data_IF_342555186646
#
_entry.id   IF_342555186646
#
_cell.length_a   1.000
_cell.length_b   1.000
_cell.length_c   1.000
_cell.angle_alpha   90.00
_cell.angle_beta   90.00
_cell.angle_gamma   90.00
#
_symmetry.space_group_name_H-M   'P 1'
#
loop_
_entity.id
_entity.type
_entity.pdbx_description
1 polymer ?
#
# COMPACT_ATOMS: atom_id res chain seq x y z
N UNK A 1 -43.29 18.10 1.52
CA UNK A 1 -42.67 16.73 0.83
C UNK A 1 -41.85 16.79 1.48
N UNK A 2 -41.84 15.70 1.99
CA UNK A 2 -40.88 14.93 2.85
C UNK A 2 -39.51 14.52 2.69
N UNK A 3 -38.32 14.12 3.22
CA UNK A 3 -37.15 14.23 2.89
C UNK A 3 -37.19 13.05 2.36
N UNK A 4 -38.36 11.76 2.64
CA UNK A 4 -38.60 10.28 2.52
C UNK A 4 -39.06 10.77 0.95
N UNK A 5 -40.13 11.07 0.56
CA UNK A 5 -40.89 11.72 -0.52
C UNK A 5 -39.40 12.22 -1.98
N UNK A 6 -38.78 12.86 -1.35
CA UNK A 6 -37.52 13.21 -2.57
C UNK A 6 -36.72 12.60 -2.89
N UNK A 7 -36.56 10.91 -1.95
CA UNK A 7 -35.66 10.14 -2.29
C UNK A 7 -36.82 9.23 -3.30
N UNK A 8 -37.88 9.26 -3.70
CA UNK A 8 -38.50 8.34 -4.25
C UNK A 8 -38.74 8.87 -5.85
N UNK A 9 -38.47 10.42 -5.62
CA UNK A 9 -38.85 11.33 -6.75
C UNK A 9 -37.26 11.94 -8.03
N UNK A 10 -36.13 11.03 -7.27
CA UNK A 10 -34.99 11.19 -8.12
C UNK A 10 -34.83 10.03 -9.35
N UNK A 11 -33.70 10.25 -10.09
CA UNK A 11 -33.96 9.25 -11.59
C UNK A 11 -32.49 8.42 -10.54
N UNK A 12 -32.64 7.24 -10.94
CA UNK A 12 -31.38 5.77 -10.79
C UNK A 12 -30.18 6.13 -10.05
N UNK A 13 -29.84 7.20 -10.84
CA UNK A 13 -28.30 7.40 -10.87
C UNK A 13 -28.23 8.75 -10.05
N UNK A 14 -29.27 9.46 -9.51
CA UNK A 14 -29.13 10.23 -8.53
C UNK A 14 -29.33 9.89 -7.24
N UNK A 15 -30.25 9.18 -7.22
CA UNK A 15 -30.29 8.04 -6.13
C UNK A 15 -29.02 7.77 -5.91
N UNK A 16 -28.39 7.00 -6.71
CA UNK A 16 -27.15 6.03 -6.37
C UNK A 16 -25.76 7.28 -6.25
N UNK A 17 -25.48 8.03 -6.11
CA UNK A 17 -24.84 9.50 -6.45
C UNK A 17 -25.40 9.97 -4.97
N UNK A 18 -26.25 9.96 -4.59
CA UNK A 18 -26.72 9.87 -2.99
C UNK A 18 -26.17 9.12 -2.19
N UNK A 19 -26.64 8.14 -2.49
CA UNK A 19 -26.10 6.91 -1.62
C UNK A 19 -24.87 6.87 -1.23
N UNK A 20 -23.93 6.87 -2.52
CA UNK A 20 -22.55 6.93 -2.35
C UNK A 20 -21.72 8.15 -1.30
N UNK A 21 -22.10 8.88 -1.53
CA UNK A 21 -21.63 10.58 -0.86
C UNK A 21 -22.59 10.34 0.12
N UNK A 22 -23.29 9.55 1.00
CA UNK A 22 -24.02 9.88 2.10
C UNK A 22 -23.16 9.71 3.48
N UNK A 23 -23.39 10.28 4.08
CA UNK A 23 -22.36 10.66 5.35
C UNK A 23 -23.36 9.54 6.72
N UNK A 24 -24.34 9.32 6.29
CA UNK A 24 -24.76 8.41 7.40
C UNK A 24 -24.55 6.51 7.15
N UNK A 25 -23.47 6.40 5.84
CA UNK A 25 -22.92 5.33 6.07
C UNK A 25 -22.14 5.17 6.90
N UNK A 26 -22.10 3.85 7.61
CA UNK A 26 -21.37 3.05 8.91
C UNK A 26 -19.58 3.33 8.47
N UNK A 27 -19.34 2.98 6.70
CA UNK A 27 -17.92 3.21 6.12
C UNK A 27 -18.41 4.16 5.20
N UNK A 28 -18.14 5.68 5.44
CA UNK A 28 -18.02 6.75 4.19
C UNK A 28 -17.49 5.94 2.67
N UNK A 29 -18.48 5.58 1.74
CA UNK A 29 -17.85 5.37 0.53
C UNK A 29 -17.31 6.95 -0.45
N UNK A 30 -18.09 7.12 -0.87
CA UNK A 30 -17.31 8.49 -1.50
C UNK A 30 -16.86 8.36 -2.98
N UNK A 31 -16.51 8.92 -3.83
CA UNK A 31 -15.85 8.84 -5.45
C UNK A 31 -14.74 7.92 -5.09
N UNK A 32 -13.80 8.50 -4.23
CA UNK A 32 -12.55 7.60 -4.29
C UNK A 32 -12.67 6.39 -3.63
N UNK A 33 -13.76 6.02 -3.42
CA UNK A 33 -14.28 4.61 -2.71
C UNK A 33 -14.69 3.96 -3.51
N UNK A 34 -15.29 4.50 -4.18
CA UNK A 34 -15.31 3.31 -5.47
C UNK A 34 -14.19 2.84 -6.34
N UNK A 35 -13.03 3.47 -6.21
CA UNK A 35 -11.54 2.78 -6.86
C UNK A 35 -10.96 2.10 -6.14
N UNK A 36 -11.01 2.74 -4.49
CA UNK A 36 -10.46 2.23 -3.21
C UNK A 36 -10.88 0.93 -2.77
N UNK A 37 -11.89 0.24 -2.82
CA UNK A 37 -12.73 -0.93 -2.54
C UNK A 37 -12.06 -1.78 -3.26
N UNK A 38 -12.31 -1.70 -4.41
CA UNK A 38 -12.15 -2.86 -5.48
C UNK A 38 -10.36 -3.27 -5.41
N UNK A 39 -9.87 -2.49 -5.16
CA UNK A 39 -8.25 -2.58 -5.88
C UNK A 39 -7.72 -2.59 -4.56
N UNK A 40 -8.12 -2.27 -3.04
CA UNK A 40 -7.23 -3.17 -1.69
C UNK A 40 -8.19 -4.25 -1.44
N UNK A 41 -8.99 -4.58 -1.89
CA UNK A 41 -9.85 -5.54 -1.60
C UNK A 41 -9.06 -6.65 -2.31
N UNK A 42 -8.51 -6.84 -4.06
CA UNK A 42 -7.88 -7.56 -4.68
C UNK A 42 -6.73 -7.33 -4.19
N UNK A 43 -5.63 -6.10 -3.93
CA UNK A 43 -4.44 -6.22 -3.55
C UNK A 43 -4.33 -7.72 -2.03
N UNK A 44 -5.28 -6.98 -1.57
CA UNK A 44 -5.71 -7.62 0.34
C UNK A 44 -5.44 -9.29 0.10
N UNK A 45 -6.53 -9.72 -0.89
CA UNK A 45 -7.13 -11.36 -1.51
C UNK A 45 -5.56 -12.02 -1.69
N UNK A 46 -4.96 -11.26 -3.14
CA UNK A 46 -4.15 -12.06 -3.74
C UNK A 46 -2.72 -11.78 -2.42
N UNK A 47 -2.58 -10.90 -1.80
CA UNK A 47 -0.84 -10.91 -0.56
C UNK A 47 -1.38 -11.87 0.85
N UNK A 48 -2.70 -12.04 0.66
CA UNK A 48 -2.84 -13.64 1.72
C UNK A 48 -3.15 -14.53 1.35
N UNK A 49 -3.26 -15.03 -0.06
CA UNK A 49 -3.32 -16.02 -0.98
C UNK A 49 -1.68 -16.63 -1.10
N UNK A 50 -0.89 -15.25 -1.76
CA UNK A 50 0.07 -15.69 -2.18
C UNK A 50 1.24 -15.75 -0.93
N UNK A 51 1.19 -14.98 -0.12
CA UNK A 51 1.93 -15.49 1.49
C UNK A 51 1.99 -16.97 1.92
N UNK A 52 0.80 -17.49 1.82
CA UNK A 52 0.57 -18.40 2.70
C UNK A 52 0.82 -19.71 1.10
N UNK A 53 0.59 -19.54 0.49
CA UNK A 53 0.83 -20.65 -0.64
C UNK A 53 1.46 -20.34 -2.16
N UNK A 54 1.95 -19.33 -2.57
CA UNK A 54 2.68 -18.91 -3.47
C UNK A 54 3.91 -20.00 -3.69
N UNK A 55 4.33 -20.10 -4.76
CA UNK A 55 5.45 -21.36 -5.16
C UNK A 55 6.74 -20.55 -4.87
N UNK A 56 7.68 -20.86 -5.02
CA UNK A 56 9.20 -20.04 -4.86
C UNK A 56 9.42 -19.69 -6.34
N UNK A 57 9.89 -18.49 -6.58
CA UNK A 57 9.87 -17.27 -7.43
C UNK A 57 11.53 -17.26 -8.01
N UNK A 58 11.81 -16.80 -8.80
CA UNK A 58 13.11 -16.60 -9.75
C UNK A 58 12.94 -15.14 -9.97
N UNK A 59 13.08 -14.64 -8.47
CA UNK A 59 13.44 -13.18 -8.27
C UNK A 59 14.47 -12.47 -9.12
N UNK A 60 16.24 -12.88 -9.43
CA UNK A 60 16.97 -12.43 -10.12
C UNK A 60 16.87 -13.17 -11.80
N UNK A 61 15.99 -13.74 -11.94
CA UNK A 61 15.98 -14.36 -13.57
C UNK A 61 16.89 -15.13 -13.60
N UNK A 62 17.82 -15.84 -12.63
CA UNK A 62 18.79 -16.38 -13.15
C UNK A 62 17.99 -18.10 -13.01
N UNK A 63 17.16 -18.28 -12.66
CA UNK A 63 16.57 -19.51 -12.35
C UNK A 63 17.12 -20.19 -10.96
N UNK A 64 16.75 -19.34 -10.07
CA UNK A 64 16.95 -19.14 -8.18
C UNK A 64 15.60 -19.01 -8.10
N UNK A 65 14.72 -19.65 -7.89
CA UNK A 65 13.97 -19.68 -6.92
C UNK A 65 13.85 -19.52 -5.89
N UNK A 66 13.59 -18.52 -5.10
CA UNK A 66 13.48 -17.78 -3.80
C UNK A 66 11.76 -18.63 -2.84
N UNK A 67 11.95 -19.60 -1.98
CA UNK A 67 10.88 -19.35 -1.05
C UNK A 67 10.38 -18.58 -0.55
N UNK A 68 8.66 -18.03 -0.48
CA UNK A 68 8.36 -16.76 -0.04
C UNK A 68 7.30 -17.54 1.06
N UNK A 69 6.67 -18.13 0.63
CA UNK A 69 5.09 -18.89 1.20
C UNK A 69 5.92 -19.62 2.61
N UNK A 70 4.34 -19.55 2.94
CA UNK A 70 4.37 -20.54 4.54
C UNK A 70 4.14 -22.00 4.32
N UNK A 71 3.54 -22.13 3.27
CA UNK A 71 3.80 -23.64 2.86
C UNK A 71 4.71 -24.26 2.52
N UNK A 72 5.79 -23.38 2.01
CA UNK A 72 7.39 -23.78 1.64
C UNK A 72 8.06 -23.40 2.67
N UNK A 73 7.99 -23.39 3.70
CA UNK A 73 8.64 -23.90 5.04
C UNK A 73 8.82 -22.55 5.46
N UNK A 74 8.67 -21.49 5.46
CA UNK A 74 8.72 -19.72 6.08
C UNK A 74 7.97 -19.91 7.09
N UNK A 75 8.31 -19.32 8.14
CA UNK A 75 7.45 -18.83 9.21
C UNK A 75 7.06 -17.00 9.20
N UNK A 76 6.29 -16.11 9.84
CA UNK A 76 5.88 -15.12 9.44
C UNK A 76 6.77 -14.20 9.96
N UNK A 77 7.88 -14.33 9.59
CA UNK A 77 9.24 -13.06 9.74
C UNK A 77 10.05 -13.77 8.88
N UNK A 78 10.36 -14.71 8.18
CA UNK A 78 10.63 -14.84 6.80
C UNK A 78 9.89 -15.05 5.71
N UNK A 79 8.55 -15.02 5.74
CA UNK A 79 7.82 -15.30 4.35
C UNK A 79 7.19 -13.49 3.89
N UNK A 80 7.10 -14.08 2.97
CA UNK A 80 7.63 -13.09 2.01
C UNK A 80 6.65 -13.18 0.54
N UNK A 81 5.60 -12.36 0.27
CA UNK A 81 5.94 -12.03 -1.61
C UNK A 81 6.96 -11.67 -2.40
N UNK A 82 7.35 -12.39 -3.21
CA UNK A 82 8.89 -11.97 -3.55
C UNK A 82 8.34 -11.25 -4.60
N UNK A 83 8.86 -9.94 -5.02
CA UNK A 83 9.43 -9.51 -6.01
C UNK A 83 9.29 -10.12 -7.70
N UNK A 84 8.82 -9.12 -8.39
CA UNK A 84 8.83 -9.86 -9.58
C UNK A 84 9.83 -10.41 -10.63
N UNK A 85 10.52 -11.47 -11.61
CA UNK A 85 11.59 -11.43 -11.86
C UNK A 85 12.45 -10.53 -12.61
N UNK A 86 13.63 -10.26 -12.43
CA UNK A 86 14.44 -9.29 -13.53
C UNK A 86 14.04 -9.63 -14.71
N UNK A 87 14.07 -10.83 -15.21
CA UNK A 87 13.84 -11.05 -16.70
C UNK A 87 12.79 -10.55 -16.93
N UNK A 88 11.86 -9.94 -16.32
CA UNK A 88 10.93 -9.22 -16.46
C UNK A 88 11.17 -7.24 -16.51
N UNK A 89 11.87 -7.16 -15.85
CA UNK A 89 12.43 -6.23 -15.60
C UNK A 89 11.18 -5.05 -15.17
N UNK A 90 11.01 -4.13 -16.02
CA UNK A 90 10.10 -3.00 -15.92
C UNK A 90 8.74 -3.27 -16.67
N UNK A 91 8.35 -4.55 -17.47
CA UNK A 91 7.65 -4.97 -17.96
C UNK A 91 6.44 -4.86 -17.37
N UNK A 92 5.28 -4.63 -18.16
CA UNK A 92 4.28 -5.19 -17.06
C UNK A 92 3.95 -6.60 -17.29
N UNK A 93 3.53 -6.94 -16.20
CA UNK A 93 3.15 -8.76 -16.27
C UNK A 93 2.11 -9.03 -15.28
N UNK A 94 0.54 -8.66 -16.17
CA UNK A 94 -0.16 -9.08 -15.38
C UNK A 94 -0.60 -10.64 -16.22
N UNK A 95 -1.98 -11.42 -15.23
CA UNK A 95 -1.93 -12.38 -15.51
C UNK A 95 -2.70 -12.93 -17.28
N UNK A 96 -2.32 -12.30 -17.91
CA UNK A 96 -2.96 -12.81 -19.38
C UNK A 96 -1.73 -12.63 -20.18
N UNK A 97 -0.41 -12.15 -19.31
CA UNK A 97 1.08 -11.93 -20.68
C UNK A 97 1.82 -13.24 -20.37
N UNK A 98 1.39 -14.57 -19.16
CA UNK A 98 1.85 -15.61 -18.98
C UNK A 98 1.13 -16.39 -20.14
N UNK A 99 2.01 -17.47 -20.16
CA UNK A 99 0.76 -18.69 -20.99
C UNK A 99 0.15 -19.34 -20.02
N UNK A 100 0.31 -19.29 -19.00
CA UNK A 100 -0.35 -20.04 -18.18
C UNK A 100 -0.14 -19.65 -15.93
N UNK A 101 -1.06 -20.08 -15.58
CA UNK A 101 -0.68 -19.36 -14.30
C UNK A 101 0.58 -19.94 -13.14
N UNK A 102 0.94 -21.08 -13.93
CA UNK A 102 2.51 -21.47 -12.97
C UNK A 102 3.45 -20.91 -13.15
N UNK A 103 3.78 -20.37 -14.52
CA UNK A 103 4.75 -19.48 -15.44
C UNK A 103 4.45 -18.15 -14.67
N UNK A 104 2.77 -18.01 -14.43
CA UNK A 104 3.16 -16.01 -13.64
C UNK A 104 3.15 -16.30 -11.80
N UNK A 105 2.87 -17.26 -11.54
CA UNK A 105 3.71 -17.14 -10.21
C UNK A 105 4.97 -18.11 -10.15
N UNK A 106 5.86 -18.28 -10.89
CA UNK A 106 7.21 -18.71 -11.18
C UNK A 106 8.17 -16.98 -11.00
N UNK A 107 7.65 -16.34 -12.50
CA UNK A 107 7.62 -15.14 -12.45
C UNK A 107 7.57 -13.60 -11.54
N UNK A 108 7.07 -14.07 -10.21
CA UNK A 108 6.53 -13.07 -9.28
C UNK A 108 5.24 -12.31 -9.47
N UNK A 109 4.40 -12.72 -10.37
CA UNK A 109 3.24 -11.95 -11.13
C UNK A 109 2.16 -11.14 -9.79
N UNK A 110 2.23 -12.47 -8.51
CA UNK A 110 1.70 -11.78 -7.45
C UNK A 110 2.05 -10.66 -7.05
N UNK A 111 3.31 -10.30 -7.22
CA UNK A 111 3.99 -8.81 -6.70
C UNK A 111 3.57 -8.09 -7.09
N UNK A 112 3.73 -7.72 -8.70
CA UNK A 112 3.14 -7.07 -9.17
C UNK A 112 1.81 -6.41 -9.45
N UNK A 113 0.84 -7.58 -9.58
CA UNK A 113 -0.44 -7.13 -8.86
C UNK A 113 -1.07 -6.83 -7.41
N UNK A 114 -0.14 -7.25 -6.58
CA UNK A 114 -0.20 -6.57 -5.39
C UNK A 114 0.29 -4.93 -5.45
N UNK A 115 1.11 -4.74 -5.70
CA UNK A 115 2.08 -2.83 -5.38
C UNK A 115 0.99 -2.37 -6.50
N UNK A 116 0.88 -2.82 -7.57
CA UNK A 116 -0.16 -1.87 -8.42
C UNK A 116 -1.65 -1.06 -7.67
N UNK A 117 -2.08 -2.49 -7.39
CA UNK A 117 -3.47 -1.85 -6.99
C UNK A 117 -3.59 -1.49 -5.82
N UNK A 118 -2.54 -2.22 -4.48
CA UNK A 118 -2.41 -1.29 -3.56
C UNK A 118 -2.07 0.07 -3.57
N UNK A 119 -1.20 0.72 -4.59
CA UNK A 119 -0.77 1.55 -4.82
C UNK A 119 -2.14 2.84 -5.25
N UNK A 120 -2.67 2.22 -6.20
CA UNK A 120 -3.91 2.63 -6.74
C UNK A 120 -4.93 3.17 -5.39
N UNK A 121 -5.21 2.04 -4.51
CA UNK A 121 -6.02 2.18 -3.34
C UNK A 121 -5.55 2.69 -2.40
N UNK A 122 -4.29 3.14 -1.74
CA UNK A 122 -4.18 4.34 -1.06
C UNK A 122 -3.62 5.90 -1.55
N UNK A 123 -3.85 5.69 -2.91
CA UNK A 123 -4.06 7.39 -3.48
C UNK A 123 -5.48 7.56 -3.24
N UNK A 124 -5.88 6.42 -3.74
CA UNK A 124 -7.53 6.56 -3.46
C UNK A 124 -8.01 6.96 -1.96
N UNK A 125 -7.37 6.38 -1.03
CA UNK A 125 -7.32 6.46 1.20
C UNK A 125 -7.17 8.19 0.63
N UNK A 126 -6.46 8.34 0.64
CA UNK A 126 -5.77 9.80 0.24
C UNK A 126 -6.91 10.94 0.04
N UNK A 127 -7.50 10.45 -1.32
CA UNK A 127 -8.61 11.34 -1.69
C UNK A 127 -9.76 11.29 -1.13
N UNK A 128 -9.94 9.87 -0.47
CA UNK A 128 -11.06 9.84 -0.01
C UNK A 128 -11.33 10.44 1.97
N UNK A 129 -10.09 10.67 2.29
CA UNK A 129 -10.08 11.44 3.50
C UNK A 129 -10.23 13.36 3.37
N UNK A 130 -9.67 13.70 2.19
CA UNK A 130 -10.21 14.66 1.67
C UNK A 130 -11.55 14.88 1.21
N UNK A 131 -12.49 14.08 0.46
CA UNK A 131 -13.47 14.07 0.20
C UNK A 131 -14.59 14.03 1.58
N UNK A 132 -14.43 13.44 2.73
CA UNK A 132 -14.55 12.93 3.70
C UNK A 132 -15.19 14.41 4.48
N UNK A 133 -13.78 14.86 4.80
CA UNK A 133 -13.55 16.22 5.27
C UNK A 133 -14.31 17.60 4.74
N UNK A 134 -14.54 17.23 3.38
CA UNK A 134 -15.08 18.54 2.62
C UNK A 134 -16.80 17.87 2.62
N UNK A 135 -17.04 16.77 3.01
CA UNK A 135 -18.69 16.39 3.60
C UNK A 135 -19.06 17.02 5.06
N UNK A 136 -18.23 17.34 5.54
CA UNK A 136 -18.31 16.88 7.07
C UNK A 136 -18.10 18.52 7.31
N UNK A 137 -17.27 19.57 6.44
CA UNK A 137 -17.32 20.85 6.77
C UNK A 137 -15.94 20.66 7.69
N UNK A 138 -14.72 19.84 7.59
CA UNK A 138 -13.71 20.05 8.15
C UNK A 138 -12.93 20.84 7.62
N UNK A 139 -11.44 21.16 7.93
CA UNK A 139 -10.50 21.41 7.63
C UNK A 139 -9.79 20.64 7.01
N UNK A 140 -9.50 20.92 5.32
CA UNK A 140 -8.84 19.60 4.38
C UNK A 140 -7.47 19.23 4.53
N UNK A 141 -6.77 19.06 5.59
CA UNK A 141 -5.53 19.02 5.72
C UNK A 141 -4.75 16.95 5.98
N UNK A 142 -5.47 16.59 6.55
CA UNK A 142 -5.72 15.46 7.07
C UNK A 142 -4.95 14.68 5.83
N UNK A 143 -5.58 14.52 4.88
CA UNK A 143 -4.79 13.95 3.48
C UNK A 143 -3.63 14.49 3.06
N UNK A 144 -3.08 15.57 4.03
CA UNK A 144 -1.78 15.70 3.23
C UNK A 144 -0.98 15.65 4.25
N UNK A 145 -1.04 15.12 5.49
CA UNK A 145 -0.42 14.47 6.34
C UNK A 145 -0.29 13.10 6.14
N UNK A 146 -1.47 12.56 5.45
CA UNK A 146 -1.20 10.98 5.22
C UNK A 146 -0.53 11.03 3.54
N UNK A 147 -0.22 12.27 2.94
CA UNK A 147 0.33 11.96 1.75
C UNK A 147 1.96 12.20 2.05
N UNK A 148 2.60 11.49 3.45
CA UNK A 148 4.15 11.57 3.92
C UNK A 148 4.12 9.89 3.78
N UNK A 149 3.17 8.92 4.21
CA UNK A 149 3.68 7.47 4.22
C UNK A 149 3.16 6.95 2.87
N UNK A 150 2.34 7.73 1.79
CA UNK A 150 1.76 7.53 0.23
C UNK A 150 3.00 7.67 -0.11
N UNK A 151 4.12 8.97 -0.58
CA UNK A 151 5.09 9.04 -0.73
C UNK A 151 6.06 8.31 -0.60
N UNK A 152 6.35 7.60 0.57
CA UNK A 152 7.36 7.08 0.88
C UNK A 152 7.13 5.38 0.01
N UNK A 153 5.72 5.25 0.64
CA UNK A 153 5.36 3.63 -0.39
C UNK A 153 5.86 3.85 -1.60
N UNK A 154 5.32 5.05 -2.38
CA UNK A 154 5.55 5.37 -4.06
C UNK A 154 6.94 4.98 -4.17
N UNK A 155 7.98 5.24 -3.31
CA UNK A 155 9.41 5.30 -3.24
C UNK A 155 10.04 4.53 -3.25
N UNK A 156 9.69 3.13 -2.59
CA UNK A 156 10.08 1.98 -2.17
C UNK A 156 9.52 1.06 -3.61
N UNK A 157 8.30 0.93 -3.98
CA UNK A 157 7.28 0.07 -4.82
C UNK A 157 7.63 0.77 -6.23
N UNK A 158 8.01 1.48 -6.59
CA UNK A 158 7.47 2.18 -7.89
C UNK A 158 8.93 3.15 -8.21
N UNK A 159 9.41 3.94 -7.42
CA UNK A 159 10.22 5.11 -8.28
C UNK A 159 11.47 4.52 -7.95
N UNK A 160 12.28 3.87 -7.05
CA UNK A 160 13.27 2.79 -6.57
C UNK A 160 12.65 1.51 -7.99
N UNK A 161 12.55 1.14 -7.83
CA UNK A 161 12.69 -0.01 -9.11
C UNK A 161 12.64 0.48 -10.25
N UNK A 162 12.11 1.53 -10.51
CA UNK A 162 12.19 2.62 -11.81
C UNK A 162 13.31 2.68 -12.41
N UNK A 163 13.84 3.64 -11.40
CA UNK A 163 15.26 3.98 -11.28
C UNK A 163 16.56 2.48 -11.63
N UNK A 164 16.28 1.80 -10.60
CA UNK A 164 17.28 0.46 -11.09
C UNK A 164 16.86 -0.16 -12.70
N UNK A 165 15.55 -0.03 -13.01
CA UNK A 165 15.64 -0.36 -14.16
C UNK A 165 14.45 -2.05 -14.24
N UNK A 166 14.11 -2.33 -13.12
CA UNK A 166 13.80 -3.74 -12.68
C UNK A 166 12.68 -3.45 -11.23
N UNK A 167 11.01 -4.37 -11.30
CA UNK A 167 10.56 -4.72 -10.23
C UNK A 167 11.25 -5.51 -9.34
N UNK A 168 12.21 -6.06 -9.32
CA UNK A 168 12.79 -7.00 -8.66
C UNK A 168 13.35 -6.45 -7.97
N UNK A 169 14.24 -5.14 -8.10
CA UNK A 169 14.71 -4.37 -6.90
C UNK A 169 13.91 -3.44 -5.72
N UNK A 170 12.57 -3.90 -6.11
CA UNK A 170 11.32 -3.54 -5.28
C UNK A 170 11.74 -3.97 -3.78
N UNK A 171 11.05 -3.21 -2.79
CA UNK A 171 10.84 -4.02 -1.80
C UNK A 171 10.28 -5.16 -1.78
N UNK A 172 10.48 -6.21 -1.04
CA UNK A 172 9.67 -7.44 -0.88
C UNK A 172 8.48 -7.10 0.06
N UNK A 173 7.91 -7.87 -0.04
CA UNK A 173 6.33 -7.65 0.74
C UNK A 173 6.81 -8.83 1.98
N UNK A 174 7.80 -8.66 2.69
CA UNK A 174 7.78 -9.79 4.18
C UNK A 174 8.89 -8.88 5.02
N UNK A 175 8.75 -9.14 6.01
CA UNK A 175 9.79 -8.56 7.14
C UNK A 175 11.16 -8.80 7.14
N UNK A 176 11.73 -10.28 6.86
CA UNK A 176 13.15 -10.41 6.17
C UNK A 176 13.11 -9.61 5.00
N UNK A 177 12.45 -9.51 4.19
CA UNK A 177 12.04 -8.87 2.76
C UNK A 177 12.99 -7.88 3.00
N UNK A 178 12.01 -6.83 4.00
CA UNK A 178 12.06 -5.70 4.21
C UNK A 178 14.08 -5.38 4.82
N UNK A 179 14.23 -5.74 5.70
CA UNK A 179 15.62 -6.22 5.75
C UNK A 179 16.48 -6.26 4.85
N UNK A 180 16.37 -6.95 3.93
CA UNK A 180 17.17 -7.62 2.89
C UNK A 180 17.43 -6.00 1.59
N UNK A 181 16.26 -5.79 1.43
CA UNK A 181 16.22 -4.26 0.60
C UNK A 181 16.94 -3.57 1.70
N UNK A 182 16.66 -3.19 2.65
CA UNK A 182 17.74 -1.87 3.85
C UNK A 182 19.07 -2.40 3.38
N UNK A 183 19.32 -3.49 3.99
CA UNK A 183 21.18 -3.95 3.50
C UNK A 183 21.48 -3.60 2.19
N UNK A 184 21.02 -4.09 1.09
CA UNK A 184 21.30 -3.95 -0.16
C UNK A 184 21.27 -2.34 -0.43
N UNK A 185 19.93 -1.47 -0.35
CA UNK A 185 20.02 -0.24 -0.46
C UNK A 185 21.23 0.91 0.41
N UNK A 186 21.80 0.47 1.72
CA UNK A 186 22.69 0.58 2.20
C UNK A 186 23.95 0.68 1.67
N UNK A 187 24.65 -0.70 1.14
CA UNK A 187 25.79 -1.30 0.31
C UNK A 187 25.68 -0.25 -1.09
N UNK A 188 24.48 -0.14 -1.75
CA UNK A 188 24.37 0.54 -2.98
C UNK A 188 25.06 1.36 -2.69
N UNK A 189 23.74 2.65 -1.74
CA UNK A 189 23.64 3.69 -1.84
C UNK A 189 24.03 4.76 -0.76
N UNK A 190 24.68 3.98 0.65
CA UNK A 190 25.55 4.75 1.76
C UNK A 190 24.13 5.50 2.16
N UNK A 191 23.09 4.72 2.34
CA UNK A 191 21.98 5.70 2.67
C UNK A 191 22.22 6.19 4.47
N UNK A 192 22.83 5.82 5.04
CA UNK A 192 22.97 6.45 6.43
C UNK A 192 23.60 7.65 6.44
N UNK A 193 24.79 7.99 4.86
CA UNK A 193 25.37 8.87 5.07
C UNK A 193 24.44 10.62 4.51
N UNK A 194 23.50 10.06 4.13
CA UNK A 194 22.47 10.68 3.00
C UNK A 194 21.76 11.53 3.84
N UNK A 195 21.74 12.62 3.92
CA UNK A 195 21.20 13.96 4.74
C UNK A 195 19.51 14.29 4.38
N UNK A 196 18.90 13.74 3.76
CA UNK A 196 17.38 12.85 3.61
C UNK A 196 16.94 11.68 4.41
N UNK A 197 17.90 10.85 4.96
CA UNK A 197 17.85 9.94 5.49
C UNK A 197 17.92 10.52 7.10
N UNK A 198 18.66 11.44 7.06
CA UNK A 198 18.74 11.53 8.53
C UNK A 198 17.78 12.83 8.91
N UNK A 199 17.13 13.05 8.43
CA UNK A 199 16.16 14.30 8.54
C UNK A 199 14.97 13.50 8.79
N UNK A 200 14.48 12.17 7.92
CA UNK A 200 13.62 11.47 8.28
C UNK A 200 13.94 10.46 9.23
N UNK A 201 14.78 10.11 9.91
CA UNK A 201 15.60 9.59 11.29
C UNK A 201 15.16 10.44 11.88
N UNK A 202 15.52 11.45 12.38
CA UNK A 202 15.20 13.41 13.03
C UNK A 202 13.19 13.28 13.12
N UNK A 203 12.79 13.22 12.06
CA UNK A 203 11.40 12.97 11.96
C UNK A 203 10.66 12.46 12.94
N UNK A 204 11.14 10.94 12.46
CA UNK A 204 10.18 9.65 13.21
C UNK A 204 10.64 9.90 14.73
N UNK A 205 12.12 10.03 15.43
CA UNK A 205 12.61 9.84 16.54
C UNK A 205 11.78 11.20 17.25
N UNK A 206 11.64 12.24 16.76
CA UNK A 206 11.13 13.31 17.28
C UNK A 206 9.33 13.67 17.06
N UNK A 207 8.91 12.82 15.90
CA UNK A 207 7.36 12.17 16.08
C UNK A 207 7.16 11.03 17.66
N UNK A 208 8.08 10.28 17.21
CA UNK A 208 7.92 9.34 18.91
C UNK A 208 7.82 10.12 20.21
N UNK A 209 8.61 11.17 20.43
CA UNK A 209 9.41 11.54 21.84
C UNK A 209 8.32 12.59 21.78
N UNK A 210 7.68 13.48 20.80
CA UNK A 210 6.51 14.50 21.23
C UNK A 210 5.55 13.94 21.44
N UNK A 211 5.15 12.44 20.83
CA UNK A 211 4.15 11.76 21.14
C UNK A 211 3.93 11.55 22.48
N UNK A 212 4.97 10.92 22.98
CA UNK A 212 5.38 10.27 24.09
C UNK A 212 4.68 11.53 25.24
N UNK A 213 5.65 12.96 25.03
CA UNK A 213 5.68 14.31 25.59
C UNK A 213 4.32 14.68 26.00
N UNK A 214 3.50 14.61 24.49
CA UNK A 214 1.86 15.28 24.66
C UNK A 214 1.34 14.58 25.03
N UNK A 215 1.44 12.63 25.44
CA UNK A 215 0.44 12.12 26.35
C UNK A 215 0.78 11.97 27.63
N UNK A 216 1.31 12.16 28.55
CA UNK A 216 2.33 12.27 29.49
C UNK A 216 1.54 13.87 30.10
N UNK A 217 1.72 14.69 29.19
CA UNK A 217 1.66 16.42 30.13
C UNK A 217 0.17 16.54 29.86
N UNK A 218 -0.68 16.12 28.50
CA UNK A 218 -2.22 16.24 28.95
C UNK A 218 -2.69 15.12 29.98
N UNK A 219 -2.00 14.24 29.94
CA UNK A 219 -2.29 13.11 31.23
C UNK A 219 -2.30 13.64 32.99
N UNK A 220 -1.00 14.25 32.63
CA UNK A 220 -0.73 15.33 34.19
C UNK A 220 -1.77 16.16 34.97
N UNK A 221 -2.37 16.92 34.08
CA UNK A 221 -3.31 18.27 34.24
C UNK A 221 -4.48 17.79 33.91
N UNK A 222 -5.17 16.12 34.00
CA UNK A 222 -6.88 16.00 34.03
C UNK A 222 -7.24 16.60 34.88
N UNK A 223 -8.91 17.32 35.02
CA UNK A 223 -9.39 18.11 35.95
C UNK A 223 -9.87 16.68 36.81
N UNK A 224 -10.14 16.78 38.44
CA UNK A 224 -10.63 15.81 39.42
C UNK A 224 -12.41 15.83 39.29
#
# INVERSE_FOLDING_TARGET
MTVLERRESGNLWEQFCNWITSTENRLYIGWFGVLMVPTLLTATTCFIIAFIAAPPVDMDGIREPISGSLMDGNNIISGAVVPSSNAVGLHFYPLWEAANIEEWLYNGGPYQLIIFHFLIGIFCWLGRQWELSYRLGMRPWICVAYSAPVSAAVAVFLIYPIGQGSFSEGMGLGISATFNFMFIFQAEHNLLMHPFHMLGVAGVFGGALFSAMHGSLVTSSLVR
#
